data_IF_110114262941
#
_entry.id   IF_110114262941
#
_cell.length_a   1.000
_cell.length_b   1.000
_cell.length_c   1.000
_cell.angle_alpha   90.00
_cell.angle_beta   90.00
_cell.angle_gamma   90.00
#
_symmetry.space_group_name_H-M   'P 1'
#
loop_
_entity.id
_entity.type
_entity.pdbx_description
1 polymer ?
#
# COMPACT_ATOMS: atom_id res chain seq x y z
N UNK A 1 -11.91 -21.22 0.64
CA UNK A 1 -10.58 -20.57 0.73
C UNK A 1 -11.50 -19.48 1.41
N UNK A 2 -11.30 -19.10 2.83
CA UNK A 2 -11.83 -17.94 3.01
C UNK A 2 -10.67 -16.84 3.11
N UNK A 3 -10.80 -15.87 2.46
CA UNK A 3 -9.88 -14.85 2.91
C UNK A 3 -9.66 -14.18 3.99
N UNK A 4 -9.51 -14.20 4.91
CA UNK A 4 -9.04 -13.80 6.49
C UNK A 4 -9.01 -12.51 6.14
N UNK A 5 -10.21 -11.54 6.17
CA UNK A 5 -10.17 -10.16 5.91
C UNK A 5 -9.22 -9.36 7.43
N UNK A 6 -7.80 -9.27 7.18
CA UNK A 6 -7.37 -8.95 8.35
C UNK A 6 -7.09 -7.16 7.72
N UNK A 7 -7.48 -6.84 8.88
CA UNK A 7 -7.46 -5.65 9.10
C UNK A 7 -6.44 -4.93 9.92
N UNK A 8 -5.78 -4.17 9.87
CA UNK A 8 -4.37 -3.63 10.94
C UNK A 8 -4.37 -2.52 10.52
N UNK A 9 -4.34 -1.45 11.76
CA UNK A 9 -3.56 0.03 11.90
C UNK A 9 -2.12 0.02 11.90
N UNK A 10 -1.59 0.39 10.86
CA UNK A 10 -0.29 0.85 10.85
C UNK A 10 0.10 2.01 11.06
N UNK A 11 1.31 2.77 11.25
CA UNK A 11 1.95 3.71 11.74
C UNK A 11 2.83 4.15 10.36
N UNK A 12 2.99 4.93 9.52
CA UNK A 12 3.86 4.93 8.26
C UNK A 12 4.89 6.26 7.87
N UNK A 13 5.80 6.34 7.47
CA UNK A 13 6.57 7.81 7.32
C UNK A 13 5.86 8.17 5.87
N UNK A 14 5.51 9.22 5.95
CA UNK A 14 5.15 10.11 4.63
C UNK A 14 6.15 10.47 3.81
N UNK A 15 7.17 10.45 4.33
CA UNK A 15 8.58 10.69 3.44
C UNK A 15 9.34 9.69 2.44
N UNK A 16 8.27 8.54 2.73
CA UNK A 16 9.13 7.28 1.84
C UNK A 16 8.17 7.53 0.37
N UNK A 17 8.66 6.80 -0.40
CA UNK A 17 7.75 6.30 -2.16
C UNK A 17 6.55 5.41 -1.20
N UNK A 18 5.91 5.28 -2.61
CA UNK A 18 4.85 4.24 -2.81
C UNK A 18 5.21 2.59 -2.76
N UNK A 19 6.53 2.83 -3.94
CA UNK A 19 7.32 1.56 -4.15
C UNK A 19 8.04 1.22 -2.72
N UNK A 20 8.56 1.79 -1.66
CA UNK A 20 9.08 1.36 -0.55
C UNK A 20 7.84 1.30 0.84
N UNK A 21 6.74 1.55 0.50
CA UNK A 21 5.32 1.11 1.12
C UNK A 21 5.13 -0.34 1.11
N UNK A 22 4.89 -0.77 -0.60
CA UNK A 22 4.65 -2.00 -0.89
C UNK A 22 5.87 -3.10 -0.38
N UNK A 23 7.05 -2.94 -0.60
CA UNK A 23 8.08 -3.96 -0.48
C UNK A 23 7.75 -4.21 1.25
N UNK A 24 7.77 -2.79 2.44
CA UNK A 24 7.59 -3.14 3.25
C UNK A 24 6.38 -3.66 4.06
N UNK A 25 5.16 -3.55 2.90
CA UNK A 25 3.98 -4.38 3.45
C UNK A 25 4.24 -5.71 3.32
N UNK A 26 5.03 -6.36 1.78
CA UNK A 26 4.86 -7.28 1.72
C UNK A 26 5.88 -8.16 2.57
N UNK A 27 6.82 -7.77 3.24
CA UNK A 27 7.84 -8.67 3.79
C UNK A 27 7.25 -8.46 5.06
N UNK A 28 6.45 -7.37 5.85
CA UNK A 28 5.98 -7.47 7.42
C UNK A 28 4.72 -8.33 6.61
N UNK A 29 3.76 -8.40 5.99
CA UNK A 29 2.65 -9.39 6.14
C UNK A 29 3.21 -10.40 5.14
N UNK A 30 3.94 -11.11 4.38
CA UNK A 30 4.34 -11.81 3.21
C UNK A 30 2.73 -11.98 2.06
N UNK A 31 3.25 -10.78 1.69
CA UNK A 31 1.45 -10.59 0.76
C UNK A 31 2.13 -11.16 -0.57
N UNK A 32 2.91 -11.58 -0.56
CA UNK A 32 3.01 -12.43 -2.47
C UNK A 32 2.94 -11.40 -3.63
N UNK A 33 3.23 -10.34 -2.68
CA UNK A 33 3.23 -8.92 -3.98
C UNK A 33 4.71 -9.14 -5.39
N UNK A 34 4.28 -9.30 -6.86
CA UNK A 34 5.07 -9.34 -7.50
C UNK A 34 5.81 -8.40 -7.40
N UNK A 35 7.25 -7.52 -6.51
CA UNK A 35 7.84 -5.93 -6.73
C UNK A 35 8.57 -5.88 -7.78
N UNK A 36 8.91 -7.27 -8.69
CA UNK A 36 9.55 -7.03 -9.88
C UNK A 36 8.64 -6.55 -11.25
N UNK A 37 7.65 -7.01 -11.04
CA UNK A 37 6.13 -6.44 -12.07
C UNK A 37 5.63 -4.92 -11.78
N UNK A 38 5.97 -3.37 -11.82
CA UNK A 38 6.05 -2.50 -11.78
C UNK A 38 4.40 -1.94 -12.12
N UNK A 39 3.79 -3.23 -13.11
CA UNK A 39 2.91 -2.42 -13.72
C UNK A 39 1.91 -3.17 -12.16
N UNK A 40 1.85 -4.20 -11.92
CA UNK A 40 0.99 -4.85 -10.70
C UNK A 40 1.39 -4.52 -9.48
N UNK A 41 2.30 -3.54 -9.08
CA UNK A 41 2.89 -3.01 -7.81
C UNK A 41 2.08 -1.71 -7.67
N UNK A 42 1.04 -2.03 -6.72
CA UNK A 42 0.29 -0.99 -6.65
C UNK A 42 -0.73 -1.18 -5.12
N UNK A 43 -0.92 -0.27 -4.56
CA UNK A 43 -2.22 -0.25 -3.73
C UNK A 43 -3.25 0.77 -4.02
N UNK A 44 -4.69 0.30 -3.72
CA UNK A 44 -6.06 0.94 -3.71
C UNK A 44 -6.15 1.89 -2.54
N UNK A 45 -6.26 3.20 -2.60
CA UNK A 45 -6.86 3.63 -1.14
C UNK A 45 -8.14 4.08 -1.53
N UNK A 46 -9.16 4.17 -0.39
CA UNK A 46 -10.49 4.50 -0.36
C UNK A 46 -10.88 5.86 0.57
N UNK A 47 -9.52 6.56 0.93
CA UNK A 47 -10.07 7.73 1.52
C UNK A 47 -8.76 8.62 1.76
N UNK A 48 -8.26 9.32 0.41
CA UNK A 48 -8.98 9.43 -0.30
C UNK A 48 -9.14 8.51 -1.64
N UNK A 49 -9.95 7.97 -2.75
CA UNK A 49 -9.70 7.35 -3.72
C UNK A 49 -8.35 7.18 -4.52
N UNK A 50 -7.50 7.03 -4.23
CA UNK A 50 -5.79 7.00 -4.99
C UNK A 50 -6.03 5.62 -5.42
N UNK A 51 -4.57 5.54 -6.53
CA UNK A 51 -4.01 4.34 -6.94
C UNK A 51 -2.67 4.81 -6.41
N UNK A 52 -2.10 3.93 -5.22
CA UNK A 52 -0.87 4.26 -5.14
C UNK A 52 0.35 3.33 -5.38
N UNK A 53 1.29 4.54 -6.11
CA UNK A 53 2.62 3.11 -7.24
C UNK A 53 3.64 3.82 -7.27
N UNK A 54 4.12 3.59 -7.70
CA UNK A 54 5.89 3.88 -8.41
C UNK A 54 6.34 4.74 -7.13
N UNK A 55 7.25 5.88 -7.61
CA UNK A 55 8.38 6.30 -6.78
C UNK A 55 7.66 7.81 -6.13
N UNK A 56 6.94 7.88 -6.36
CA UNK A 56 6.05 9.25 -5.65
C UNK A 56 6.14 8.99 -4.21
N UNK A 57 6.69 9.89 -4.04
CA UNK A 57 5.92 10.43 -2.13
C UNK A 57 4.82 10.11 -1.24
N UNK A 58 4.34 9.36 -0.47
CA UNK A 58 3.30 9.31 0.01
C UNK A 58 2.25 10.31 0.51
N UNK A 59 3.35 11.39 0.82
CA UNK A 59 2.83 12.87 1.06
C UNK A 59 2.06 13.33 -0.25
N UNK A 60 2.65 13.09 -1.33
CA UNK A 60 2.26 13.91 -3.04
C UNK A 60 0.46 12.96 -2.82
N UNK A 61 0.41 11.92 -2.40
CA UNK A 61 -1.18 11.25 -2.97
C UNK A 61 -2.08 11.81 -2.02
N UNK A 62 -1.73 12.70 -0.86
CA UNK A 62 -2.50 13.35 -0.11
C UNK A 62 -3.38 12.27 1.11
N UNK A 63 -2.33 11.33 1.19
CA UNK A 63 -2.81 10.27 2.52
C UNK A 63 -3.28 11.01 4.01
N UNK A 64 -3.86 10.50 4.36
CA UNK A 64 -3.81 11.62 6.27
C UNK A 64 -4.27 9.96 6.97
N UNK A 65 -3.80 10.85 8.11
CA UNK A 65 -4.44 9.68 9.10
C UNK A 65 -5.85 8.85 9.12
N UNK A 66 -6.24 7.72 9.20
CA UNK A 66 -7.02 7.49 8.64
C UNK A 66 -7.65 6.50 7.81
N UNK A 67 -6.69 6.71 6.30
CA UNK A 67 -6.56 6.47 5.02
C UNK A 67 -6.84 5.12 4.95
N UNK A 68 -7.32 4.01 4.55
CA UNK A 68 -7.96 2.83 4.04
C UNK A 68 -7.28 2.59 3.25
N UNK A 69 -6.19 1.40 3.27
CA UNK A 69 -5.07 0.85 2.32
C UNK A 69 -5.82 -0.48 1.95
N UNK A 70 -6.66 -0.78 0.81
CA UNK A 70 -6.44 -2.46 0.50
C UNK A 70 -5.50 -3.04 -0.55
N UNK A 71 -5.62 -4.00 -0.22
CA UNK A 71 -5.01 -4.71 -1.02
C UNK A 71 -5.86 -5.97 -1.14
N UNK A 72 -5.72 -5.83 -2.87
CA UNK A 72 -7.24 -6.93 -3.77
C UNK A 72 -5.89 -7.54 -4.67
N UNK A 73 -6.12 -8.79 -4.36
CA UNK A 73 -5.47 -9.65 -5.69
C UNK A 73 -7.09 -9.45 -6.81
#
# INVERSE_FOLDING_TARGET
>A
MIKSKRTVDIEIPTDITARELIIGLNEAYNLEIDITNVKECFLKCENPIALVKGNKLLSEFGLRTGTIINYTE
#
